data_IF_372266414739
#
_entry.id   IF_372266414739
#
_cell.length_a   1.000
_cell.length_b   1.000
_cell.length_c   1.000
_cell.angle_alpha   90.00
_cell.angle_beta   90.00
_cell.angle_gamma   90.00
#
_symmetry.space_group_name_H-M   'P 1'
#
loop_
_entity.id
_entity.type
_entity.pdbx_description
1 polymer ?
#
# COMPACT_ATOMS: atom_id res chain seq x y z
N UNK A 1 52.11 -47.91 -7.60
CA UNK A 1 51.08 -48.61 -8.49
C UNK A 1 50.08 -47.95 -8.75
N UNK A 2 49.95 -48.41 -9.90
CA UNK A 2 48.96 -47.59 -11.00
C UNK A 2 47.09 -48.53 -10.66
N UNK A 3 46.31 -47.66 -11.61
CA UNK A 3 45.06 -46.95 -11.34
C UNK A 3 44.27 -48.41 -11.77
N UNK A 4 42.92 -48.64 -11.31
CA UNK A 4 41.64 -48.81 -12.73
C UNK A 4 40.01 -48.16 -11.96
N UNK A 5 39.10 -47.99 -12.56
CA UNK A 5 39.29 -48.00 -14.02
C UNK A 5 37.56 -47.59 -13.91
N UNK A 6 36.98 -46.26 -14.95
CA UNK A 6 35.99 -46.69 -15.93
C UNK A 6 34.47 -46.62 -15.66
N UNK A 7 33.29 -46.03 -16.05
CA UNK A 7 32.22 -45.66 -17.04
C UNK A 7 31.70 -46.30 -16.63
N UNK A 8 30.15 -46.47 -17.58
CA UNK A 8 29.55 -45.98 -18.49
C UNK A 8 28.27 -44.75 -17.83
N UNK A 9 27.85 -43.17 -18.12
CA UNK A 9 27.66 -42.89 -19.44
C UNK A 9 26.46 -43.88 -20.62
N UNK A 10 25.12 -43.33 -20.19
CA UNK A 10 24.19 -42.93 -21.51
C UNK A 10 22.81 -43.72 -21.45
N UNK A 11 22.34 -43.00 -22.35
CA UNK A 11 21.11 -43.64 -23.10
C UNK A 11 19.69 -43.29 -22.58
N UNK A 12 18.62 -42.94 -23.44
CA UNK A 12 18.02 -42.29 -24.35
C UNK A 12 16.70 -41.79 -24.45
N UNK A 13 15.86 -40.76 -25.16
CA UNK A 13 15.12 -40.92 -26.14
C UNK A 13 13.70 -41.17 -25.65
N UNK A 14 12.61 -41.17 -25.29
CA UNK A 14 11.40 -41.43 -26.12
C UNK A 14 10.15 -40.25 -25.96
N UNK A 15 9.69 -40.36 -27.57
CA UNK A 15 9.20 -39.61 -28.72
C UNK A 15 7.44 -40.29 -28.79
N UNK A 16 6.59 -38.71 -28.79
CA UNK A 16 5.39 -39.40 -29.11
C UNK A 16 4.39 -39.84 -28.16
N UNK A 17 2.65 -39.61 -27.84
CA UNK A 17 1.79 -40.08 -29.13
C UNK A 17 0.93 -38.84 -28.13
N UNK A 18 0.12 -38.29 -29.53
CA UNK A 18 -1.39 -37.18 -29.28
C UNK A 18 -2.35 -38.27 -28.21
N UNK A 19 -3.00 -37.27 -27.98
CA UNK A 19 -4.56 -37.54 -27.78
C UNK A 19 -5.33 -36.54 -28.19
N UNK A 20 -5.57 -35.80 -29.05
CA UNK A 20 -6.70 -34.66 -28.65
C UNK A 20 -8.28 -35.58 -28.83
N UNK A 21 -9.08 -35.00 -27.98
CA UNK A 21 -10.53 -35.36 -28.52
C UNK A 21 -11.19 -34.29 -27.86
N UNK A 22 -12.29 -33.32 -28.09
CA UNK A 22 -12.48 -32.56 -28.18
C UNK A 22 -14.39 -33.23 -27.74
N UNK A 23 -14.94 -32.75 -26.54
CA UNK A 23 -16.61 -32.63 -26.65
C UNK A 23 -17.68 -32.44 -25.57
N UNK A 24 -18.16 -31.71 -25.81
CA UNK A 24 -19.49 -31.31 -24.65
C UNK A 24 -19.53 -31.17 -23.34
N UNK A 25 -20.35 -29.98 -22.27
CA UNK A 25 -20.65 -29.10 -22.80
C UNK A 25 -21.43 -28.73 -21.75
N UNK A 26 -21.33 -27.14 -21.01
CA UNK A 26 -22.58 -26.46 -20.33
C UNK A 26 -22.63 -25.32 -20.52
N UNK A 27 -22.76 -24.18 -21.59
CA UNK A 27 -23.08 -23.70 -22.14
C UNK A 27 -24.05 -22.48 -20.71
N UNK A 28 -23.46 -22.27 -19.61
CA UNK A 28 -24.73 -21.32 -18.45
C UNK A 28 -24.54 -19.58 -19.83
N UNK A 29 -25.81 -19.48 -20.52
CA UNK A 29 -26.07 -18.19 -21.48
C UNK A 29 -26.64 -17.58 -19.89
N UNK A 30 -25.63 -16.73 -19.25
CA UNK A 30 -26.11 -15.42 -18.52
C UNK A 30 -25.65 -14.08 -19.40
N UNK A 31 -27.08 -13.79 -20.03
CA UNK A 31 -27.21 -12.59 -21.07
C UNK A 31 -27.21 -11.21 -20.77
N UNK A 32 -26.27 -11.49 -19.93
CA UNK A 32 -26.39 -9.74 -19.80
C UNK A 32 -26.64 -8.45 -20.66
N UNK A 33 -27.61 -7.59 -20.95
CA UNK A 33 -28.69 -6.91 -21.27
C UNK A 33 -27.86 -5.73 -21.07
N UNK A 34 -26.71 -5.31 -22.11
CA UNK A 34 -25.92 -3.92 -22.17
C UNK A 34 -27.13 -2.89 -22.33
N UNK A 35 -27.57 -2.41 -21.36
CA UNK A 35 -28.06 -1.02 -20.89
C UNK A 35 -27.36 0.35 -21.84
N UNK A 36 -28.09 0.98 -23.00
CA UNK A 36 -26.90 1.92 -23.43
C UNK A 36 -27.16 3.08 -21.70
N UNK A 37 -25.79 3.85 -21.85
CA UNK A 37 -25.76 4.92 -21.08
C UNK A 37 -26.65 5.81 -21.43
N UNK A 38 -27.06 6.57 -20.41
CA UNK A 38 -27.50 7.81 -20.91
C UNK A 38 -26.88 9.01 -21.36
N UNK A 39 -26.99 10.18 -22.12
CA UNK A 39 -26.09 10.98 -22.94
C UNK A 39 -26.26 11.98 -21.73
N UNK A 40 -24.57 11.91 -21.89
CA UNK A 40 -24.01 12.83 -21.28
C UNK A 40 -23.02 11.97 -20.54
N UNK A 41 -22.46 11.07 -20.99
CA UNK A 41 -21.60 10.01 -20.42
C UNK A 41 -20.18 10.41 -21.12
N UNK A 42 -19.15 11.06 -20.66
CA UNK A 42 -17.73 11.48 -21.04
C UNK A 42 -17.09 10.00 -21.69
N UNK A 43 -17.02 10.35 -22.83
CA UNK A 43 -16.03 8.84 -23.80
C UNK A 43 -15.39 7.83 -22.39
N UNK A 44 -15.76 6.90 -23.18
CA UNK A 44 -15.23 5.23 -22.07
C UNK A 44 -13.91 6.01 -21.74
N UNK A 45 -13.94 6.54 -20.51
CA UNK A 45 -12.38 6.54 -19.75
C UNK A 45 -11.33 5.11 -19.70
N UNK A 46 -10.51 5.24 -20.64
CA UNK A 46 -9.67 4.09 -20.39
C UNK A 46 -9.22 3.16 -19.21
N UNK A 47 -8.98 4.35 -17.83
CA UNK A 47 -8.95 3.68 -16.96
C UNK A 47 -10.08 3.17 -15.87
N UNK A 48 -10.86 3.24 -16.79
CA UNK A 48 -12.36 2.97 -16.10
C UNK A 48 -12.38 1.41 -16.88
N UNK A 49 -11.74 1.21 -17.70
CA UNK A 49 -11.79 -0.34 -18.79
C UNK A 49 -11.23 -1.35 -18.12
N UNK A 50 -10.01 -0.95 -17.07
CA UNK A 50 -9.01 -1.88 -16.45
C UNK A 50 -9.60 -1.83 -15.01
N UNK A 51 -10.46 -0.68 -14.36
CA UNK A 51 -10.95 -1.34 -12.90
C UNK A 51 -11.77 -2.57 -13.08
N UNK A 52 -11.64 -3.40 -12.28
CA UNK A 52 -12.98 -4.15 -12.17
C UNK A 52 -12.74 -4.65 -11.02
N UNK A 53 -14.08 -4.49 -10.28
CA UNK A 53 -15.08 -4.75 -9.45
C UNK A 53 -14.37 -6.44 -8.80
N UNK A 54 -13.42 -6.15 -7.63
CA UNK A 54 -13.46 -7.85 -6.78
C UNK A 54 -14.34 -7.47 -5.89
N UNK A 55 -14.99 -8.99 -5.94
CA UNK A 55 -15.97 -9.38 -4.81
C UNK A 55 -15.42 -9.91 -3.64
N UNK A 56 -15.32 -8.78 -2.96
CA UNK A 56 -14.42 -9.30 -1.51
C UNK A 56 -15.64 -9.77 -0.52
N UNK A 57 -15.58 -11.12 -0.22
CA UNK A 57 -16.96 -11.47 0.85
C UNK A 57 -16.08 -11.97 1.89
N UNK A 58 -16.24 -11.00 3.43
CA UNK A 58 -15.93 -11.21 4.62
C UNK A 58 -16.74 -11.30 5.38
N UNK A 59 -17.10 -13.04 5.87
CA UNK A 59 -17.95 -13.04 6.29
C UNK A 59 -19.17 -13.63 5.72
N UNK A 60 -19.63 -13.20 4.73
CA UNK A 60 -20.55 -13.20 3.66
C UNK A 60 -20.82 -11.52 3.20
N UNK A 61 -20.50 -10.66 3.65
CA UNK A 61 -20.40 -9.06 3.25
C UNK A 61 -19.69 -8.64 2.42
N UNK A 62 -20.10 -8.98 1.51
CA UNK A 62 -19.72 -7.88 0.27
C UNK A 62 -18.87 -6.67 0.65
N UNK A 63 -17.81 -6.67 0.38
CA UNK A 63 -16.91 -5.10 0.15
C UNK A 63 -16.98 -4.73 -0.89
N UNK A 64 -17.08 -3.62 -1.20
CA UNK A 64 -16.93 -2.81 -2.61
C UNK A 64 -15.49 -2.10 -2.73
N UNK A 65 -14.43 -2.95 -2.94
CA UNK A 65 -13.03 -3.23 -3.08
C UNK A 65 -12.73 -3.14 -4.83
N UNK A 66 -12.29 -1.92 -5.39
CA UNK A 66 -12.32 -2.08 -6.80
C UNK A 66 -10.77 -2.05 -6.98
N UNK A 67 -9.93 -3.31 -7.83
CA UNK A 67 -8.62 -3.51 -8.48
C UNK A 67 -8.26 -2.71 -9.73
N UNK A 68 -7.48 -2.10 -9.73
CA UNK A 68 -7.11 -1.49 -11.12
C UNK A 68 -5.81 -2.11 -11.28
N UNK A 69 -5.32 -2.93 -11.97
CA UNK A 69 -4.45 -3.58 -12.02
C UNK A 69 -3.94 -4.06 -13.83
N UNK A 70 -3.24 -3.88 -14.56
CA UNK A 70 -2.79 -3.94 -15.94
C UNK A 70 -2.62 -5.76 -16.33
N UNK A 71 -2.86 -6.14 -15.33
CA UNK A 71 -1.78 -8.45 -15.42
C UNK A 71 -3.02 -8.81 -14.04
N UNK A 72 -2.89 -10.09 -14.48
CA UNK A 72 -3.87 -10.78 -13.52
C UNK A 72 -3.13 -10.81 -12.58
N UNK A 73 -1.71 -11.20 -12.69
CA UNK A 73 -0.74 -11.45 -11.44
C UNK A 73 -0.85 -9.87 -10.28
N UNK A 74 -0.91 -9.49 -11.27
CA UNK A 74 -1.11 -7.66 -10.22
C UNK A 74 -1.92 -7.48 -9.86
N UNK A 75 -3.33 -7.81 -10.16
CA UNK A 75 -4.70 -8.51 -9.69
C UNK A 75 -4.77 -8.94 -8.94
N UNK A 76 -4.10 -10.04 -8.58
CA UNK A 76 -4.36 -11.46 -7.21
C UNK A 76 -3.18 -10.91 -6.11
N UNK A 77 -2.29 -10.25 -6.93
CA UNK A 77 -1.60 -9.49 -5.47
C UNK A 77 -2.01 -8.53 -4.67
N UNK A 78 -2.37 -7.59 -5.30
CA UNK A 78 -3.36 -6.63 -4.86
C UNK A 78 -4.62 -6.63 -3.80
N UNK A 79 -5.54 -8.07 -4.87
CA UNK A 79 -6.50 -8.32 -4.15
C UNK A 79 -5.95 -9.05 -2.86
N UNK A 80 -5.09 -10.27 -2.92
CA UNK A 80 -4.17 -11.04 -1.53
C UNK A 80 -3.78 -9.48 -0.46
N UNK A 81 -3.15 -8.51 -1.07
CA UNK A 81 -2.50 -7.61 -0.10
C UNK A 81 -4.11 -7.11 0.65
N UNK A 82 -5.17 -6.32 -0.11
CA UNK A 82 -5.62 -6.06 0.26
C UNK A 82 -6.61 -6.85 1.27
N UNK A 83 -7.41 -8.11 1.00
CA UNK A 83 -7.50 -9.11 1.99
C UNK A 83 -7.25 -9.34 3.15
N UNK A 84 -5.93 -9.28 2.77
CA UNK A 84 -4.88 -9.51 4.31
C UNK A 84 -5.75 -8.18 5.76
N UNK A 85 -5.67 -6.81 4.72
CA UNK A 85 -6.14 -5.58 6.07
C UNK A 85 -7.42 -5.77 6.25
N UNK A 86 -7.92 -5.94 5.08
CA UNK A 86 -9.56 -5.81 5.20
C UNK A 86 -10.52 -6.41 6.39
N UNK A 87 -9.66 -8.22 6.15
CA UNK A 87 -10.16 -9.26 7.30
C UNK A 87 -9.48 -8.48 8.64
N UNK A 88 -8.19 -7.98 8.47
CA UNK A 88 -7.66 -7.68 10.12
C UNK A 88 -9.02 -6.39 10.96
N UNK A 89 -9.63 -5.41 9.52
CA UNK A 89 -10.38 -4.25 10.15
C UNK A 89 -11.75 -4.92 10.55
N UNK A 90 -12.46 -5.75 9.71
CA UNK A 90 -13.40 -6.65 10.06
C UNK A 90 -13.45 -7.64 11.17
N UNK A 91 -12.26 -8.17 11.88
CA UNK A 91 -12.78 -9.47 12.62
C UNK A 91 -11.73 -8.92 13.80
N UNK A 92 -11.16 -7.24 14.13
CA UNK A 92 -11.22 -6.78 15.10
C UNK A 92 -12.69 -6.02 15.54
N UNK A 93 -13.22 -5.83 15.09
CA UNK A 93 -14.45 -4.98 15.15
C UNK A 93 -14.10 -3.54 15.10
N UNK A 94 -13.17 -3.20 14.53
CA UNK A 94 -12.98 -1.67 14.43
C UNK A 94 -13.66 -0.74 13.59
N UNK A 95 -14.28 -1.56 12.33
CA UNK A 95 -15.73 -1.04 11.67
C UNK A 95 -16.33 -2.20 11.19
N UNK A 96 -17.43 -1.77 11.01
CA UNK A 96 -18.21 -3.22 10.06
C UNK A 96 -18.64 -3.11 9.05
N UNK A 97 -18.16 -1.64 8.49
CA UNK A 97 -17.79 -1.14 7.14
C UNK A 97 -16.50 -0.83 7.04
N UNK A 98 -16.05 -0.92 5.31
CA UNK A 98 -14.80 0.01 4.88
C UNK A 98 -14.86 0.59 3.67
N UNK A 99 -15.87 0.63 2.94
CA UNK A 99 -16.37 1.59 2.05
C UNK A 99 -15.79 1.18 0.78
N UNK A 100 -16.12 2.24 -0.16
CA UNK A 100 -15.77 2.03 -1.47
C UNK A 100 -14.27 2.35 -2.04
N UNK A 101 -13.17 0.59 -1.99
CA UNK A 101 -12.29 1.02 -1.93
C UNK A 101 -11.64 1.13 -3.67
N UNK A 102 -10.38 2.08 -3.75
CA UNK A 102 -9.61 1.41 -5.24
C UNK A 102 -8.60 1.10 -4.68
N UNK A 103 -7.56 0.14 -4.98
CA UNK A 103 -6.54 -0.14 -4.95
C UNK A 103 -6.01 -0.01 -6.21
N UNK A 104 -4.84 0.82 -6.11
CA UNK A 104 -3.74 1.01 -7.87
C UNK A 104 -2.83 0.12 -7.63
N UNK A 105 -2.80 -0.83 -8.59
CA UNK A 105 -1.41 -1.29 -8.88
C UNK A 105 -0.45 -0.79 -9.70
N UNK A 106 0.61 0.02 -9.38
CA UNK A 106 1.75 0.40 -9.97
C UNK A 106 2.29 -1.20 -10.60
N UNK A 107 2.53 -0.48 -12.27
CA UNK A 107 3.33 -1.30 -12.94
C UNK A 107 5.25 -1.78 -12.96
N UNK A 108 6.00 -2.38 -13.06
CA UNK A 108 7.23 -2.43 -13.31
C UNK A 108 8.00 -1.84 -14.00
N UNK A 109 8.41 -0.48 -13.45
CA UNK A 109 9.28 0.24 -14.27
C UNK A 109 8.44 1.74 -14.98
N UNK A 110 7.44 1.97 -13.78
CA UNK A 110 7.01 3.32 -13.52
C UNK A 110 7.24 3.90 -12.50
N UNK A 111 7.68 4.83 -13.05
CA UNK A 111 7.73 6.16 -11.25
C UNK A 111 6.56 6.17 -10.80
N UNK A 112 7.40 5.61 -9.24
CA UNK A 112 6.38 5.92 -8.24
C UNK A 112 5.76 7.57 -7.93
N UNK A 113 4.45 7.56 -7.98
CA UNK A 113 3.55 8.55 -7.79
C UNK A 113 4.22 10.08 -7.17
N UNK A 114 5.26 9.55 -6.03
CA UNK A 114 5.83 10.90 -5.43
C UNK A 114 6.88 11.68 -6.25
N UNK A 115 7.23 11.22 -7.18
CA UNK A 115 8.26 11.84 -8.55
C UNK A 115 6.98 12.86 -9.52
N UNK A 116 6.12 12.24 -9.44
CA UNK A 116 4.86 13.93 -10.00
C UNK A 116 4.84 15.12 -8.78
N UNK A 117 4.60 14.17 -7.86
CA UNK A 117 4.17 15.08 -7.20
C UNK A 117 5.34 16.16 -6.35
N UNK A 118 6.65 15.59 -6.32
CA UNK A 118 7.65 16.43 -6.01
C UNK A 118 7.98 17.50 -7.53
N UNK A 119 8.19 16.65 -8.42
CA UNK A 119 7.83 18.19 -9.57
C UNK A 119 7.29 18.90 -9.93
N UNK A 120 5.70 18.75 -9.58
CA UNK A 120 4.82 19.55 -8.75
C UNK A 120 5.03 20.86 -7.87
N UNK A 121 6.08 20.46 -6.88
CA UNK A 121 6.59 21.21 -5.82
C UNK A 121 7.48 22.37 -6.32
N UNK A 122 8.61 21.50 -6.99
CA UNK A 122 9.81 21.93 -7.40
C UNK A 122 9.42 23.03 -8.99
N UNK A 123 8.27 23.19 -9.41
CA UNK A 123 7.62 23.49 -10.50
C UNK A 123 6.85 24.85 -9.73
N UNK A 124 6.06 24.91 -8.65
CA UNK A 124 5.58 25.87 -8.03
C UNK A 124 6.73 26.71 -7.29
N UNK A 125 7.75 25.97 -6.41
CA UNK A 125 8.76 27.24 -6.14
C UNK A 125 9.40 27.84 -7.06
N UNK A 126 9.75 27.45 -8.44
CA UNK A 126 10.25 27.56 -9.25
C UNK A 126 9.50 29.09 -10.21
N UNK A 127 8.22 29.18 -9.83
CA UNK A 127 6.93 30.13 -10.28
C UNK A 127 6.71 29.85 -11.39
N UNK A 128 6.72 28.29 -12.25
CA UNK A 128 6.32 27.97 -13.03
C UNK A 128 5.28 27.19 -13.04
N UNK A 129 4.05 27.32 -12.31
CA UNK A 129 2.72 27.24 -12.47
C UNK A 129 1.85 28.76 -12.39
N UNK A 130 0.97 28.31 -12.87
CA UNK A 130 -0.48 29.07 -12.25
C UNK A 130 -0.47 29.62 -11.16
N UNK A 131 -0.97 30.64 -10.71
CA UNK A 131 -0.74 30.96 -9.22
C UNK A 131 -2.26 30.84 -8.66
N UNK A 132 -2.65 30.17 -8.99
CA UNK A 132 -4.09 29.35 -8.37
C UNK A 132 -3.90 27.96 -7.85
N UNK A 133 -2.79 27.62 -8.91
CA UNK A 133 -2.47 25.97 -8.79
C UNK A 133 -1.63 26.21 -7.55
N UNK A 134 -0.33 26.84 -7.81
CA UNK A 134 0.02 27.33 -6.39
C UNK A 134 0.10 27.30 -5.19
N UNK A 135 -1.19 28.00 -5.12
CA UNK A 135 -1.64 28.16 -4.03
C UNK A 135 -2.43 27.08 -3.20
N UNK A 136 -2.41 25.50 -3.91
CA UNK A 136 -2.71 24.10 -3.77
C UNK A 136 -1.53 23.66 -2.93
N UNK A 137 -0.27 24.06 -3.20
CA UNK A 137 1.61 23.63 -2.53
C UNK A 137 1.05 23.22 -0.82
N UNK A 138 0.32 23.82 -0.35
CA UNK A 138 0.86 23.02 1.54
C UNK A 138 -0.36 22.70 1.44
N UNK A 139 -1.30 22.03 0.57
CA UNK A 139 -2.82 20.82 0.74
C UNK A 139 -1.60 19.69 0.50
N UNK A 140 -0.47 19.58 -0.31
CA UNK A 140 0.41 18.44 -0.71
C UNK A 140 1.54 18.22 -0.24
N UNK A 141 1.43 19.54 0.05
CA UNK A 141 3.23 19.43 1.48
C UNK A 141 2.94 18.82 2.82
N UNK A 142 1.31 18.96 3.16
CA UNK A 142 0.55 18.29 4.13
C UNK A 142 0.67 16.90 4.02
N UNK A 143 -0.18 16.53 3.30
CA UNK A 143 -0.13 14.88 2.46
C UNK A 143 1.06 14.42 2.86
N UNK A 144 2.32 14.72 2.03
CA UNK A 144 3.53 14.17 2.07
C UNK A 144 4.25 13.92 3.60
N UNK A 145 4.00 15.63 4.36
CA UNK A 145 4.52 15.29 5.44
C UNK A 145 3.92 14.47 5.91
N UNK A 146 2.23 14.29 6.36
CA UNK A 146 2.07 13.45 7.01
C UNK A 146 2.24 11.60 6.80
N UNK A 147 2.61 11.56 5.39
CA UNK A 147 3.29 10.20 4.60
C UNK A 147 4.28 9.38 5.37
N UNK A 148 5.35 10.67 5.43
CA UNK A 148 6.49 10.82 6.13
C UNK A 148 6.62 10.82 7.26
N UNK A 149 6.03 11.39 8.00
CA UNK A 149 5.96 11.27 9.74
C UNK A 149 4.97 9.92 9.65
N UNK A 150 4.06 9.02 9.47
CA UNK A 150 3.66 7.94 9.81
C UNK A 150 4.68 6.79 9.46
N UNK A 151 5.68 7.08 8.09
CA UNK A 151 6.57 6.26 7.80
C UNK A 151 7.66 6.20 9.01
N UNK A 152 8.34 7.12 9.33
CA UNK A 152 9.11 7.50 10.49
C UNK A 152 8.77 7.24 11.96
N UNK A 153 7.59 7.28 12.10
CA UNK A 153 6.86 6.82 13.73
C UNK A 153 6.90 5.60 13.86
N UNK A 154 7.03 4.48 12.58
CA UNK A 154 6.53 3.33 12.60
C UNK A 154 7.74 2.40 12.21
N UNK A 155 8.86 2.72 12.61
CA UNK A 155 9.98 1.88 12.21
C UNK A 155 11.05 1.83 10.96
N UNK A 156 10.51 2.86 10.19
CA UNK A 156 11.49 3.00 9.15
C UNK A 156 12.31 4.05 9.25
N UNK A 157 12.36 4.73 10.17
CA UNK A 157 12.93 5.92 10.82
C UNK A 157 14.72 5.77 11.36
N UNK A 158 14.22 4.20 12.00
CA UNK A 158 15.22 3.59 13.10
C UNK A 158 16.02 2.78 11.68
N UNK A 159 17.54 2.95 12.52
CA UNK A 159 18.35 2.37 11.55
C UNK A 159 18.57 0.69 11.88
N UNK A 160 18.49 -0.45 11.61
CA UNK A 160 18.46 -1.49 11.32
C UNK A 160 19.62 -1.42 12.14
N UNK A 161 19.80 -2.02 13.58
CA UNK A 161 21.01 -2.47 13.89
C UNK A 161 21.75 -3.91 13.49
N UNK A 162 22.12 -3.91 13.14
CA UNK A 162 22.58 -5.43 12.68
C UNK A 162 23.68 -6.45 13.20
N UNK A 163 23.30 -6.67 14.57
CA UNK A 163 24.59 -6.99 15.91
C UNK A 163 24.58 -8.15 15.06
N UNK A 164 25.75 -8.38 14.11
CA UNK A 164 26.75 -9.77 13.99
C UNK A 164 27.05 -10.67 14.99
N UNK A 165 26.28 -11.96 15.25
CA UNK A 165 26.09 -12.77 15.69
C UNK A 165 27.47 -13.62 16.03
N UNK A 166 28.65 -13.10 16.68
CA UNK A 166 29.91 -13.79 16.76
C UNK A 166 31.12 -12.59 16.68
N UNK A 167 31.00 -11.27 16.56
CA UNK A 167 32.16 -10.36 15.93
C UNK A 167 32.15 -9.81 17.72
N UNK A 168 33.70 -10.02 18.41
CA UNK A 168 33.63 -9.56 19.75
C UNK A 168 34.00 -8.73 19.41
N UNK A 169 34.28 -7.98 18.10
CA UNK A 169 34.93 -6.46 17.70
C UNK A 169 34.24 -5.37 17.17
N UNK A 170 32.90 -5.91 17.66
CA UNK A 170 31.61 -4.45 16.78
C UNK A 170 31.97 -4.50 15.39
N UNK A 171 31.96 -5.07 14.76
CA UNK A 171 31.59 -5.25 13.27
C UNK A 171 30.20 -5.81 13.15
N UNK A 172 29.25 -4.61 13.46
CA UNK A 172 28.14 -4.71 13.28
C UNK A 172 28.04 -3.37 12.14
N UNK A 173 27.47 -3.92 11.26
CA UNK A 173 26.65 -3.19 10.20
C UNK A 173 25.29 -2.41 10.70
N UNK A 174 25.02 -1.25 10.29
CA UNK A 174 23.95 -0.36 10.44
C UNK A 174 23.66 0.25 9.62
N UNK A 175 22.31 -0.47 8.55
CA UNK A 175 21.83 -0.39 7.69
C UNK A 175 20.50 0.64 7.73
N UNK A 176 20.94 2.42 7.23
CA UNK A 176 20.10 3.63 7.54
C UNK A 176 19.26 2.97 6.55
N UNK A 177 17.67 3.22 6.93
CA UNK A 177 16.39 3.00 5.87
C UNK A 177 15.98 4.40 6.15
N UNK A 178 16.54 5.76 5.47
CA UNK A 178 16.20 6.52 5.31
C UNK A 178 14.88 6.61 4.04
N UNK A 179 14.65 7.11 4.62
CA UNK A 179 12.59 7.45 4.03
C UNK A 179 12.79 7.82 2.65
N UNK A 180 13.37 8.72 2.14
CA UNK A 180 13.99 8.92 0.95
C UNK A 180 14.52 7.72 -0.23
N UNK A 181 15.71 6.97 0.24
CA UNK A 181 15.69 5.31 0.28
C UNK A 181 14.57 4.59 -0.19
N UNK A 182 13.52 4.74 0.73
CA UNK A 182 12.87 3.50 0.48
C UNK A 182 11.35 3.71 -0.30
N UNK A 183 11.27 5.44 0.26
CA UNK A 183 9.52 5.86 -0.33
C UNK A 183 9.06 5.59 -1.78
N UNK A 184 10.07 5.00 -2.58
CA UNK A 184 9.79 4.74 -3.94
C UNK A 184 8.93 2.88 -3.55
N UNK A 185 9.03 2.65 -2.78
CA UNK A 185 8.61 1.17 -3.04
C UNK A 185 7.22 0.64 -1.29
N UNK A 186 7.32 2.42 -0.95
CA UNK A 186 5.83 2.28 -0.15
C UNK A 186 4.47 2.26 -0.54
N UNK A 187 3.69 2.27 -0.92
CA UNK A 187 2.73 2.13 -0.89
C UNK A 187 2.29 3.55 -0.41
N UNK A 188 1.23 4.14 -0.94
CA UNK A 188 0.59 5.89 -1.35
C UNK A 188 -0.88 5.91 -1.09
N UNK A 189 -1.68 6.44 0.30
CA UNK A 189 -2.76 7.00 0.09
C UNK A 189 -2.86 8.10 -1.15
N UNK A 190 -3.76 7.88 -1.94
CA UNK A 190 -4.23 9.48 -3.02
C UNK A 190 -5.28 9.75 -2.53
N UNK A 191 -5.02 10.93 -1.77
CA UNK A 191 -6.14 11.65 -1.07
C UNK A 191 -5.61 13.32 -2.09
N UNK A 192 -7.17 13.74 -1.95
CA UNK A 192 -7.18 15.61 -2.27
C UNK A 192 -6.18 15.33 -3.63
N UNK A 193 -5.47 16.76 -3.35
CA UNK A 193 -4.46 17.01 -4.78
C UNK A 193 -3.48 15.94 -5.42
N UNK A 194 -2.77 15.08 -4.33
CA UNK A 194 -2.23 13.78 -4.46
C UNK A 194 -3.36 13.05 -5.73
N UNK A 195 -4.19 12.74 -5.70
CA UNK A 195 -4.72 11.63 -6.37
C UNK A 195 -5.16 12.11 -7.88
N UNK A 196 -5.29 13.99 -8.02
CA UNK A 196 -5.32 14.35 -8.98
C UNK A 196 -4.17 14.16 -10.26
N UNK A 197 -3.10 14.58 -9.18
CA UNK A 197 -1.60 14.70 -9.92
C UNK A 197 -1.08 13.38 -10.25
N UNK A 198 -1.37 12.28 -9.58
CA UNK A 198 -1.39 10.26 -10.31
C UNK A 198 -1.96 10.50 -11.74
N UNK A 199 -3.30 10.99 -11.11
CA UNK A 199 -4.78 10.52 -12.76
C UNK A 199 -3.84 11.63 -13.72
N UNK A 200 -3.19 12.74 -13.82
CA UNK A 200 -2.60 13.32 -14.62
C UNK A 200 -1.33 12.78 -14.96
N UNK A 201 -0.58 12.37 -14.02
CA UNK A 201 0.60 11.57 -14.71
C UNK A 201 0.32 10.35 -15.80
N UNK A 202 -0.81 9.17 -15.16
CA UNK A 202 -1.12 8.09 -15.53
C UNK A 202 -1.50 8.36 -17.29
N UNK A 203 -2.54 9.61 -17.21
CA UNK A 203 -3.04 10.08 -18.63
C UNK A 203 -1.91 10.07 -19.59
N UNK A 204 -0.67 10.91 -18.73
CA UNK A 204 0.41 11.21 -19.56
C UNK A 204 1.26 9.99 -19.86
N UNK A 205 0.87 8.85 -19.45
CA UNK A 205 1.66 7.34 -19.29
C UNK A 205 3.06 7.70 -18.37
N UNK A 206 3.39 8.25 -17.66
CA UNK A 206 4.43 8.63 -17.13
C UNK A 206 5.32 8.99 -17.59
N UNK A 207 5.38 10.08 -18.67
CA UNK A 207 6.34 10.20 -19.53
C UNK A 207 7.19 11.88 -18.79
N UNK A 208 8.15 11.68 -18.45
CA UNK A 208 8.36 13.01 -17.65
C UNK A 208 8.47 14.11 -18.22
N UNK A 209 8.73 13.88 -19.60
CA UNK A 209 8.57 15.49 -20.58
C UNK A 209 6.89 15.72 -20.59
N UNK A 210 6.40 15.01 -21.09
CA UNK A 210 4.37 15.32 -21.22
C UNK A 210 3.85 15.40 -19.75
N UNK A 211 4.31 14.88 -18.47
CA UNK A 211 3.99 15.31 -16.96
C UNK A 211 4.52 16.60 -16.87
N UNK A 212 5.59 17.09 -17.36
CA UNK A 212 6.14 18.37 -17.03
C UNK A 212 5.14 19.39 -17.92
N UNK A 213 5.32 19.34 -18.84
CA UNK A 213 4.77 20.28 -19.47
C UNK A 213 2.94 19.82 -19.17
N UNK A 214 2.37 19.14 -19.00
CA UNK A 214 1.19 19.38 -18.68
C UNK A 214 1.07 19.94 -17.15
N UNK A 215 1.68 19.76 -16.35
CA UNK A 215 1.79 20.03 -15.07
C UNK A 215 1.89 22.05 -15.24
N UNK A 216 3.34 22.43 -15.80
CA UNK A 216 2.88 23.68 -16.40
C UNK A 216 1.99 24.36 -17.13
N UNK A 217 1.07 23.75 -17.72
CA UNK A 217 -0.17 24.23 -18.41
C UNK A 217 -1.24 23.98 -17.26
N UNK A 218 -1.17 23.16 -16.49
CA UNK A 218 -2.55 22.88 -15.36
C UNK A 218 -2.95 24.23 -14.95
N UNK A 219 -4.49 24.60 -14.87
CA UNK A 219 -5.36 25.26 -14.73
C UNK A 219 -6.49 25.26 -13.27
N UNK A 220 -6.44 26.02 -12.44
CA UNK A 220 -7.14 25.31 -11.22
C UNK A 220 -8.58 24.54 -11.56
N UNK A 221 -9.59 24.97 -12.36
CA UNK A 221 -9.83 24.05 -13.17
C UNK A 221 -9.84 23.21 -13.79
N UNK A 222 -8.56 22.25 -14.14
CA UNK A 222 -8.16 21.12 -14.29
C UNK A 222 -8.18 20.21 -13.33
N UNK A 223 -7.92 20.77 -11.76
CA UNK A 223 -7.77 20.38 -10.44
C UNK A 223 -9.55 20.02 -9.97
N UNK A 224 -10.55 20.10 -10.59
CA UNK A 224 -10.95 19.69 -9.77
C UNK A 224 -12.70 18.55 -10.43
N UNK A 225 -11.90 17.81 -10.99
CA UNK A 225 -11.69 16.59 -12.29
C UNK A 225 -11.31 15.51 -11.33
N UNK A 226 -12.23 15.11 -10.88
CA UNK A 226 -11.35 14.00 -9.94
C UNK A 226 -12.40 12.29 -10.33
N UNK A 227 -11.83 11.72 -10.78
CA UNK A 227 -12.33 10.38 -11.11
C UNK A 227 -12.51 9.15 -10.07
N UNK A 228 -12.10 9.48 -9.13
CA UNK A 228 -11.89 8.64 -7.36
C UNK A 228 -12.93 9.21 -6.51
N UNK A 229 -13.37 10.56 -6.92
CA UNK A 229 -14.47 11.01 -6.22
C UNK A 229 -15.29 9.72 -6.04
N UNK A 230 -15.75 8.72 -6.64
CA UNK A 230 -16.78 7.61 -6.20
C UNK A 230 -16.20 6.82 -5.05
N UNK A 231 -15.04 6.84 -4.90
CA UNK A 231 -14.38 5.99 -3.90
C UNK A 231 -14.16 6.35 -2.50
N UNK A 232 -14.31 6.29 -1.28
CA UNK A 232 -14.25 6.60 0.03
C UNK A 232 -12.57 6.56 0.68
N UNK A 233 -11.98 5.75 -0.29
CA UNK A 233 -10.68 5.93 -0.49
C UNK A 233 -10.18 5.34 -1.22
N UNK A 234 -8.59 6.05 -1.85
CA UNK A 234 -7.62 5.08 -2.45
C UNK A 234 -6.49 5.03 -2.54
N UNK A 235 -6.00 3.88 -2.77
CA UNK A 235 -4.29 3.47 -2.69
C UNK A 235 -3.49 2.87 -3.64
N UNK A 236 -2.66 3.74 -3.69
CA UNK A 236 -1.33 3.33 -4.82
C UNK A 236 -0.53 2.28 -3.67
N UNK A 237 -0.29 1.05 -4.87
CA UNK A 237 0.02 -0.53 -4.10
C UNK A 237 1.26 -0.66 -4.82
N UNK A 238 2.56 -0.08 -4.73
CA UNK A 238 3.63 -0.35 -5.90
C UNK A 238 3.82 -1.93 -6.27
N UNK A 239 4.50 -1.84 -6.98
CA UNK A 239 4.45 -3.99 -7.86
C UNK A 239 5.79 -4.92 -6.89
N UNK A 240 5.21 -5.45 -6.15
CA UNK A 240 5.64 -6.74 -5.21
C UNK A 240 7.28 -6.72 -4.92
N UNK A 241 7.66 -6.18 -6.68
CA UNK A 241 9.12 -6.31 -6.28
C UNK A 241 9.58 -4.85 -6.10
N UNK A 242 9.36 -3.96 -5.89
CA UNK A 242 9.53 -2.56 -5.94
C UNK A 242 10.53 -2.33 -4.95
N UNK A 243 10.10 -3.34 -3.50
CA UNK A 243 10.87 -3.41 -2.58
C UNK A 243 12.46 -3.84 -2.71
N UNK A 244 12.21 -5.15 -3.33
CA UNK A 244 13.32 -5.77 -3.87
C UNK A 244 14.75 -5.22 -4.37
N UNK A 245 14.03 -4.03 -5.36
CA UNK A 245 14.98 -3.42 -6.13
C UNK A 245 15.37 -2.13 -4.99
N UNK A 246 14.86 -1.52 -4.42
CA UNK A 246 15.35 -0.88 -3.19
C UNK A 246 16.69 -1.04 -2.19
N UNK A 247 15.93 -1.99 -1.91
CA UNK A 247 16.98 -3.12 -0.90
C UNK A 247 18.13 -3.24 -1.78
N UNK A 248 18.71 -3.81 -3.11
CA UNK A 248 19.26 -4.03 -3.98
C UNK A 248 20.06 -3.02 -3.84
N UNK A 249 19.44 -1.50 -4.41
CA UNK A 249 20.56 -0.76 -4.51
C UNK A 249 21.03 0.06 -2.55
N UNK A 250 20.43 -0.13 -1.95
CA UNK A 250 20.77 0.53 -0.47
C UNK A 250 21.85 -0.44 -0.38
N UNK A 251 21.77 -1.33 -0.24
CA UNK A 251 22.75 -2.56 -0.20
C UNK A 251 24.02 -2.33 -1.32
N UNK A 252 23.88 -2.07 -2.51
CA UNK A 252 25.06 -1.55 -3.74
C UNK A 252 25.61 -0.67 -3.34
N UNK A 253 25.24 0.90 -2.52
CA UNK A 253 25.48 1.65 -1.59
C UNK A 253 26.85 1.43 -1.15
N UNK A 254 25.86 1.22 0.15
CA UNK A 254 26.64 0.51 1.29
C UNK A 254 27.91 -0.42 1.07
N UNK A 255 28.12 -1.09 -0.01
CA UNK A 255 29.28 -1.57 -0.48
C UNK A 255 30.08 -1.25 -0.90
N UNK A 256 29.60 0.03 -2.06
CA UNK A 256 30.90 0.80 -2.57
C UNK A 256 31.41 2.14 -1.57
N UNK A 257 30.94 2.47 -0.67
CA UNK A 257 31.64 3.50 0.41
C UNK A 257 32.78 2.94 0.87
N UNK A 258 32.68 1.46 1.29
CA UNK A 258 33.56 1.29 2.41
C UNK A 258 34.64 0.51 1.49
N UNK A 259 35.00 0.76 -0.04
CA UNK A 259 36.09 0.41 -0.59
C UNK A 259 36.24 -1.37 -0.36
N UNK A 260 35.28 -2.08 0.00
CA UNK A 260 35.63 -3.23 0.15
C UNK A 260 36.14 -4.45 -0.74
N UNK A 261 37.16 -5.06 -0.05
CA UNK A 261 37.46 -5.74 -1.06
C UNK A 261 36.96 -6.98 -0.47
N UNK A 262 37.44 -8.21 -1.83
CA UNK A 262 36.28 -9.79 -1.59
C UNK A 262 36.22 -9.60 -0.50
N UNK A 263 36.21 -10.12 0.50
CA UNK A 263 36.21 -10.80 2.28
C UNK A 263 35.11 -9.86 2.87
N UNK A 264 35.06 -8.52 2.52
CA UNK A 264 33.91 -7.39 2.99
C UNK A 264 32.93 -7.22 2.55
N UNK A 265 33.17 -8.12 1.20
CA UNK A 265 31.90 -7.90 -0.06
C UNK A 265 31.37 -9.63 1.21
N UNK A 266 31.57 -10.53 0.81
CA UNK A 266 31.33 -11.79 1.33
C UNK A 266 30.62 -11.51 2.95
N UNK A 267 30.96 -10.62 3.55
CA UNK A 267 30.87 -10.61 4.99
C UNK A 267 29.35 -9.95 5.21
N UNK A 268 29.23 -8.63 3.91
CA UNK A 268 28.28 -8.25 3.98
C UNK A 268 26.66 -8.83 3.47
N UNK A 269 27.34 -9.85 2.43
CA UNK A 269 26.34 -10.75 1.69
C UNK A 269 25.97 -11.66 2.68
N UNK A 270 26.89 -12.43 3.87
CA UNK A 270 26.32 -13.41 4.49
C UNK A 270 25.47 -12.43 5.69
N UNK A 271 25.61 -11.27 6.01
CA UNK A 271 25.08 -10.72 7.48
C UNK A 271 23.40 -10.37 6.48
N UNK A 272 23.43 -9.83 4.90
CA UNK A 272 22.20 -9.44 4.52
C UNK A 272 21.05 -11.07 3.85
N UNK A 273 22.05 -12.31 4.28
CA UNK A 273 20.98 -13.11 3.87
C UNK A 273 20.03 -13.32 5.15
N UNK A 274 20.53 -13.15 6.78
CA UNK A 274 20.12 -13.18 7.80
C UNK A 274 19.01 -11.64 7.70
N UNK A 275 19.59 -10.81 7.29
CA UNK A 275 19.02 -9.42 7.53
C UNK A 275 17.45 -9.19 6.94
N UNK A 276 18.13 -9.51 5.41
CA UNK A 276 16.75 -9.05 4.17
C UNK A 276 15.24 -9.51 4.89
N UNK A 277 15.01 -11.14 5.04
CA UNK A 277 14.10 -11.41 5.73
C UNK A 277 13.43 -10.54 6.50
N UNK A 278 14.28 -10.18 7.94
CA UNK A 278 13.79 -9.07 8.72
C UNK A 278 13.30 -7.77 8.15
N UNK A 279 14.45 -7.37 7.43
CA UNK A 279 13.92 -6.19 7.04
C UNK A 279 12.85 -5.97 5.83
N UNK A 280 12.55 -7.07 4.89
CA UNK A 280 11.41 -7.47 4.48
C UNK A 280 10.36 -7.53 4.92
N UNK A 281 10.07 -8.43 6.10
CA UNK A 281 8.82 -8.18 7.07
C UNK A 281 8.29 -6.73 7.34
N UNK A 282 9.51 -6.47 8.19
CA UNK A 282 9.19 -5.27 8.92
C UNK A 282 8.47 -4.10 7.86
N UNK A 283 9.29 -3.94 6.59
CA UNK A 283 8.76 -2.89 5.17
C UNK A 283 7.04 -3.87 5.04
N UNK A 284 7.21 -4.90 4.93
CA UNK A 284 5.49 -5.36 4.52
C UNK A 284 4.59 -5.51 5.45
N UNK A 285 5.18 -4.66 7.12
CA UNK A 285 4.29 -4.50 8.09
C UNK A 285 3.85 -2.95 8.05
N UNK A 286 4.83 -2.22 8.06
CA UNK A 286 4.58 -1.03 7.25
C UNK A 286 3.47 -0.39 5.95
N UNK A 287 3.68 -1.12 4.69
CA UNK A 287 2.77 -1.49 3.89
C UNK A 287 1.47 -1.73 4.01
N UNK A 288 1.51 -3.22 5.16
CA UNK A 288 -0.02 -2.90 5.35
C UNK A 288 -0.70 -2.12 6.30
N UNK A 289 0.05 -1.52 7.60
CA UNK A 289 -0.37 -0.64 8.24
C UNK A 289 -0.66 0.70 7.52
N UNK A 290 0.13 1.56 6.45
CA UNK A 290 -0.21 2.65 5.33
C UNK A 290 -1.78 1.87 5.02
N UNK A 291 -2.00 1.02 4.44
CA UNK A 291 -3.44 0.63 3.51
C UNK A 291 -4.34 0.42 4.85
N UNK A 292 -4.20 -0.13 6.33
CA UNK A 292 -4.98 -0.36 7.43
C UNK A 292 -5.27 1.32 7.81
N UNK A 293 -4.66 2.13 8.16
CA UNK A 293 -4.52 3.26 8.30
C UNK A 293 -5.66 4.10 7.35
N UNK A 294 -5.14 3.95 5.98
CA UNK A 294 -5.86 4.51 4.76
C UNK A 294 -7.47 4.13 5.34
N UNK A 295 -7.92 2.95 5.14
CA UNK A 295 -8.97 2.42 5.25
C UNK A 295 -9.78 3.01 6.37
N UNK A 296 -9.18 2.49 7.63
CA UNK A 296 -9.78 3.15 9.02
C UNK A 296 -10.22 4.61 8.65
N UNK A 297 -9.36 5.47 8.53
CA UNK A 297 -9.42 6.93 8.81
C UNK A 297 -10.75 7.49 7.18
N UNK A 298 -11.21 6.47 6.62
CA UNK A 298 -11.90 6.93 5.70
C UNK A 298 -13.25 7.10 5.85
N UNK A 299 -13.13 6.27 7.51
CA UNK A 299 -14.29 6.25 8.19
C UNK A 299 -14.05 7.77 9.25
N UNK A 300 -15.75 8.08 8.96
CA UNK A 300 -16.40 9.27 9.86
C UNK A 300 -16.16 8.67 11.25
N UNK A 301 -15.40 9.79 12.24
CA UNK A 301 -15.53 9.26 13.62
C UNK A 301 -14.07 8.74 14.58
N UNK A 302 -13.75 8.65 13.82
CA UNK A 302 -11.91 8.39 14.64
C UNK A 302 -11.28 9.36 14.65
N UNK A 303 -10.70 9.84 15.61
CA UNK A 303 -9.55 10.77 15.65
C UNK A 303 -8.11 10.09 15.28
N UNK A 304 -7.30 11.31 14.97
CA UNK A 304 -5.75 11.17 13.90
C UNK A 304 -5.00 9.62 15.46
N UNK A 305 -5.57 10.40 16.42
CA UNK A 305 -4.43 9.60 17.54
C UNK A 305 -4.85 8.29 18.05
N UNK A 306 -6.38 7.72 17.75
CA UNK A 306 -7.20 6.44 17.57
C UNK A 306 -6.39 6.06 17.00
N UNK A 307 -6.70 6.11 15.00
CA UNK A 307 -5.80 5.24 13.85
C UNK A 307 -4.56 5.44 13.39
N UNK A 308 -3.53 6.39 14.66
CA UNK A 308 -2.50 6.20 14.85
C UNK A 308 -2.20 5.16 15.39
N UNK A 309 -2.89 4.79 16.92
CA UNK A 309 -2.20 4.02 17.64
C UNK A 309 -2.91 2.62 17.51
N UNK A 310 -4.14 2.34 16.70
CA UNK A 310 -4.24 1.18 16.24
C UNK A 310 -3.34 0.84 14.97
N UNK A 311 -2.85 1.65 14.07
CA UNK A 311 -1.80 1.27 12.65
C UNK A 311 -0.57 1.17 13.57
N UNK A 312 -0.19 1.56 14.73
CA UNK A 312 0.87 1.01 15.32
C UNK A 312 1.02 -0.14 16.05
N UNK A 313 -0.43 -0.53 16.91
CA UNK A 313 -0.60 -2.18 17.06
C UNK A 313 -0.69 -3.00 15.82
N UNK A 314 -1.33 -2.63 14.79
CA UNK A 314 -0.81 -3.61 13.54
C UNK A 314 0.66 -3.47 12.99
N UNK A 315 1.53 -2.85 12.69
CA UNK A 315 2.86 -3.14 12.42
C UNK A 315 3.95 -3.84 13.53
N UNK A 316 3.57 -3.79 14.30
CA UNK A 316 4.54 -3.78 15.66
C UNK A 316 4.31 -5.52 15.93
N UNK A 317 3.42 -6.23 14.86
CA UNK A 317 3.16 -7.44 14.49
C UNK A 317 4.22 -8.14 13.63
N UNK A 318 4.35 -7.50 13.01
CA UNK A 318 5.41 -7.57 11.92
C UNK A 318 7.06 -7.28 12.35
N UNK A 319 7.17 -6.28 13.54
CA UNK A 319 8.35 -6.21 13.86
C UNK A 319 9.36 -7.59 14.16
N UNK A 320 10.36 -8.21 13.71
CA UNK A 320 10.42 -9.58 14.38
C UNK A 320 11.29 -9.35 16.00
N UNK A 321 10.90 -9.44 16.66
CA UNK A 321 11.24 -10.14 18.25
C UNK A 321 11.87 -11.24 18.20
N UNK A 322 12.97 -11.84 19.11
CA UNK A 322 13.34 -13.41 18.93
C UNK A 322 12.12 -14.14 19.72
N UNK A 323 11.26 -13.61 20.25
CA UNK A 323 10.18 -14.43 20.84
C UNK A 323 9.37 -14.94 19.95
N UNK A 324 9.31 -16.37 20.41
CA UNK A 324 7.88 -17.55 19.31
C UNK A 324 6.88 -17.01 20.26
N UNK A 325 6.22 -15.96 18.86
CA UNK A 325 4.83 -15.51 19.00
C UNK A 325 4.38 -16.31 18.77
N UNK A 326 3.32 -17.03 19.61
CA UNK A 326 2.10 -18.31 19.22
C UNK A 326 1.00 -17.90 18.02
N UNK A 327 0.94 -18.50 17.16
CA UNK A 327 -0.06 -17.74 16.24
C UNK A 327 0.15 -17.55 15.06
N UNK A 328 -0.69 -17.65 13.60
CA UNK A 328 -0.16 -16.69 12.69
C UNK A 328 -0.33 -15.29 12.72
N UNK A 329 0.45 -14.69 11.58
CA UNK A 329 0.89 -13.61 11.01
C UNK A 329 -0.51 -12.36 11.55
N UNK A 330 -1.49 -13.32 11.05
CA UNK A 330 -3.34 -12.75 11.02
C UNK A 330 -3.71 -12.84 12.21
N UNK A 331 -3.64 -14.19 12.85
CA UNK A 331 -4.02 -14.06 14.47
C UNK A 331 -3.36 -12.77 15.23
N UNK A 332 -2.08 -12.99 15.57
CA UNK A 332 -1.05 -11.62 16.14
C UNK A 332 -1.70 -10.73 15.47
N UNK A 333 -2.18 -10.09 14.68
CA UNK A 333 -2.41 -8.79 14.03
C UNK A 333 -3.74 -8.57 14.29
N UNK A 334 -4.39 -9.59 14.50
CA UNK A 334 -6.26 -9.75 14.84
C UNK A 334 -6.28 -9.07 16.42
N UNK A 335 -5.22 -10.25 17.28
CA UNK A 335 -5.70 -9.98 18.58
C UNK A 335 -4.73 -8.42 19.36
N UNK A 336 -3.83 -8.00 18.26
CA UNK A 336 -2.91 -6.60 19.25
C UNK A 336 -4.10 -5.71 18.59
N UNK A 337 -5.00 -5.58 17.47
CA UNK A 337 -5.60 -4.57 17.22
C UNK A 337 -6.81 -4.69 17.95
N UNK A 338 -7.14 -5.83 18.28
CA UNK A 338 -8.55 -5.60 18.78
C UNK A 338 -8.53 -5.17 20.51
N UNK A 339 -6.93 -5.69 20.78
CA UNK A 339 -6.63 -5.26 22.43
C UNK A 339 -6.48 -3.94 22.15
N UNK A 340 -5.67 -3.14 21.50
CA UNK A 340 -5.60 -1.47 21.44
C UNK A 340 -7.08 -0.83 21.22
N UNK A 341 -7.66 -1.31 20.42
CA UNK A 341 -9.48 -0.89 20.41
C UNK A 341 -10.03 -0.90 21.59
N UNK A 342 -10.13 -2.15 22.03
CA UNK A 342 -10.57 -2.27 23.69
C UNK A 342 -9.91 -0.92 24.40
N UNK A 343 -8.94 -1.17 24.66
CA UNK A 343 -8.51 -0.69 25.28
C UNK A 343 -8.64 1.58 25.09
N UNK A 344 -8.87 1.53 23.67
CA UNK A 344 -9.32 2.96 23.48
C UNK A 344 -10.73 2.87 23.95
N UNK A 345 -11.43 1.96 23.41
CA UNK A 345 -13.17 2.60 24.16
C UNK A 345 -13.25 3.11 25.45
N UNK A 346 -12.45 2.24 26.36
CA UNK A 346 -12.37 2.09 27.58
C UNK A 346 -12.11 3.60 28.28
N UNK A 347 -10.86 4.39 27.20
CA UNK A 347 -10.31 5.38 27.92
C UNK A 347 -11.41 6.65 26.99
N UNK A 348 -12.67 6.86 26.19
CA UNK A 348 -13.39 7.79 25.77
C UNK A 348 -14.27 7.23 26.94
N UNK A 349 -14.33 8.42 27.78
CA UNK A 349 -15.99 8.61 28.00
C UNK A 349 -17.25 8.82 27.36
N UNK A 350 -18.12 7.75 28.02
CA UNK A 350 -19.55 7.49 26.98
C UNK A 350 -20.14 8.86 27.48
N UNK A 351 -20.08 9.46 25.94
CA UNK A 351 -20.61 10.67 25.62
C UNK A 351 -22.29 10.84 26.36
N UNK A 352 -22.02 11.99 27.25
CA UNK A 352 -23.17 12.12 28.43
C UNK A 352 -24.07 12.17 27.26
N UNK A 353 -25.13 10.94 27.66
CA UNK A 353 -26.22 10.64 27.58
C UNK A 353 -27.10 11.91 27.03
N UNK A 354 -27.48 12.48 25.70
CA UNK A 354 -29.16 12.95 25.35
C UNK A 354 -29.58 13.23 26.91
N UNK A 355 -29.65 14.43 27.72
CA UNK A 355 -30.92 14.71 28.59
C UNK A 355 -32.21 14.77 28.00
N UNK A 356 -33.25 13.17 29.04
CA UNK A 356 -34.73 13.40 28.74
C UNK A 356 -35.17 14.64 28.30
N UNK A 357 -35.65 15.45 27.30
CA UNK A 357 -36.46 16.39 27.02
C UNK A 357 -37.36 16.24 28.64
N UNK A 358 -37.07 16.72 29.84
CA UNK A 358 -38.21 17.02 30.86
C UNK A 358 -39.59 17.82 30.13
N UNK A 359 -40.40 16.97 30.64
CA UNK A 359 -41.71 16.59 30.43
C UNK A 359 -41.96 18.10 30.73
N UNK A 360 -42.60 19.21 29.59
CA UNK A 360 -43.35 20.36 29.75
C UNK A 360 -44.50 20.21 30.40
N UNK A 361 -44.57 20.68 31.55
CA UNK A 361 -46.47 20.21 31.96
C UNK A 361 -46.81 21.58 31.45
N UNK A 362 -48.23 21.24 31.66
CA UNK A 362 -49.20 21.85 30.27
C UNK A 362 -49.75 23.16 31.50
N UNK A 363 -48.94 24.67 30.70
CA UNK A 363 -50.01 25.29 31.22
C UNK A 363 -51.74 25.69 30.92
N UNK A 364 -52.46 25.25 32.12
CA UNK A 364 -53.71 25.98 31.94
C UNK A 364 -54.12 27.39 31.65
N UNK A 365 -54.99 27.99 30.66
CA UNK A 365 -55.43 29.29 30.41
C UNK A 365 -55.85 29.49 30.84
N UNK A 366 -55.91 31.09 31.38
CA UNK A 366 -56.64 31.89 32.17
C UNK A 366 -58.06 32.53 31.56
N UNK A 367 -58.92 32.46 32.85
CA UNK A 367 -60.35 32.54 32.15
C UNK A 367 -60.40 34.02 32.55
#
# INVERSE_FOLDING_TARGET
MRPLALFPRAVRRGFCTFVALLGAGLAFAGGEKKVAPPEGVPAKDEFSRMVQLAPFVVRGQQLAVSIHARTSRDRRYAQEFAEEVLRVIHETGVSERTGRGLVIIGEKGEPHPIRCFRQFLALAEAGKLDPAVAARVPELQAAIEHWQRRSENRGTGSSVKIEADGSKDGAGGEVDLEFEKIVSALPLPLEGLAAQLYQLAWFEKFDAAKVEAKLRALRAADLERDLFTRYDWVFYLPPRNAFDQVLDEIIAEAMKEDGAGLFARMAVKSVMLVVKPKIRKAIEGVRHGLMFDCVVRARAGLDDDTVSALTGAYIEQFVPDEEKFEGSDHERTVRAVRTEWERLKKKTPPAESEAEPAEAKPTEPPR
#
